data_IF_433706893156
#
_entry.id   IF_433706893156
#
_cell.length_a   1.000
_cell.length_b   1.000
_cell.length_c   1.000
_cell.angle_alpha   90.00
_cell.angle_beta   90.00
_cell.angle_gamma   90.00
#
_symmetry.space_group_name_H-M   'P 1'
#
loop_
_entity.id
_entity.type
_entity.pdbx_description
1 polymer ?
#
# COMPACT_ATOMS: atom_id res chain seq x y z
N UNK A 1 -24.12 30.83 -18.45
CA UNK A 1 -22.87 31.41 -18.67
C UNK A 1 -21.69 31.57 -17.90
N UNK A 2 -21.66 31.32 -16.74
CA UNK A 2 -20.46 31.20 -15.47
C UNK A 2 -20.25 29.76 -15.68
N UNK A 3 -20.64 28.41 -16.15
CA UNK A 3 -19.82 27.60 -16.54
C UNK A 3 -19.39 27.41 -17.91
N UNK A 4 -19.22 28.06 -18.79
CA UNK A 4 -19.01 28.41 -19.72
C UNK A 4 -17.38 29.29 -19.85
N UNK A 5 -17.58 29.95 -19.16
CA UNK A 5 -16.73 31.08 -18.34
C UNK A 5 -15.21 30.33 -17.80
N UNK A 6 -16.05 29.17 -16.52
CA UNK A 6 -15.36 28.36 -15.72
C UNK A 6 -14.30 27.63 -16.90
N UNK A 7 -15.16 26.82 -17.69
CA UNK A 7 -14.23 26.02 -18.77
C UNK A 7 -13.42 26.78 -19.45
N UNK A 8 -13.79 27.53 -20.01
CA UNK A 8 -12.32 29.09 -21.06
C UNK A 8 -11.79 29.26 -19.81
N UNK A 9 -11.58 29.45 -18.56
CA UNK A 9 -10.19 29.42 -17.74
C UNK A 9 -9.77 28.26 -17.73
N UNK A 10 -10.36 27.20 -17.47
CA UNK A 10 -9.58 25.71 -17.17
C UNK A 10 -8.68 25.22 -18.76
N UNK A 11 -9.10 26.26 -20.02
CA UNK A 11 -8.89 25.73 -20.95
C UNK A 11 -7.82 26.34 -21.63
N UNK A 12 -7.62 27.60 -20.99
CA UNK A 12 -6.60 28.76 -21.10
C UNK A 12 -5.39 28.36 -19.88
N UNK A 13 -5.45 28.02 -18.81
CA UNK A 13 -4.76 27.65 -17.83
C UNK A 13 -4.17 25.80 -18.14
N UNK A 14 -5.07 24.89 -19.19
CA UNK A 14 -4.25 23.37 -19.59
C UNK A 14 -3.42 24.07 -20.47
N UNK A 15 -3.37 25.06 -21.61
CA UNK A 15 -2.88 25.31 -22.91
C UNK A 15 -1.50 26.27 -21.92
N UNK A 16 -1.94 26.93 -20.60
CA UNK A 16 -0.58 27.71 -20.49
C UNK A 16 0.68 26.70 -19.60
N UNK A 17 -0.13 25.34 -18.83
CA UNK A 17 0.63 24.13 -18.13
C UNK A 17 1.28 23.67 -19.77
N UNK A 18 0.80 23.21 -20.81
CA UNK A 18 1.57 22.65 -22.01
C UNK A 18 2.56 23.23 -22.44
N UNK A 19 2.01 24.57 -22.53
CA UNK A 19 3.29 25.61 -23.23
C UNK A 19 4.15 25.58 -22.29
N UNK A 20 4.07 25.66 -20.94
CA UNK A 20 5.30 25.91 -20.03
C UNK A 20 6.26 24.20 -20.22
N UNK A 21 5.04 23.62 -20.07
CA UNK A 21 6.08 21.86 -20.30
C UNK A 21 6.67 22.00 -21.54
N UNK A 22 6.66 22.28 -22.73
CA UNK A 22 7.32 22.30 -24.01
C UNK A 22 8.31 22.93 -24.02
N UNK A 23 8.23 24.22 -23.63
CA UNK A 23 9.24 24.91 -23.49
C UNK A 23 10.42 24.65 -22.04
N UNK A 24 10.00 23.25 -21.37
CA UNK A 24 10.79 23.10 -20.16
C UNK A 24 11.46 21.67 -20.90
N UNK A 25 10.79 21.03 -21.66
CA UNK A 25 11.40 19.82 -22.43
C UNK A 25 12.32 20.30 -23.81
N UNK A 26 11.97 21.52 -24.22
CA UNK A 26 13.04 21.79 -25.16
C UNK A 26 13.76 22.73 -24.21
N UNK A 27 14.18 23.00 -23.39
CA UNK A 27 15.47 23.66 -22.64
C UNK A 27 15.98 22.33 -22.16
N UNK A 28 15.56 20.95 -21.79
CA UNK A 28 16.40 19.93 -21.29
C UNK A 28 17.00 19.27 -22.46
N UNK A 29 16.24 19.61 -23.34
CA UNK A 29 17.00 19.16 -25.38
C UNK A 29 17.88 19.69 -25.16
N UNK A 30 17.67 20.66 -25.14
CA UNK A 30 19.07 22.07 -26.07
C UNK A 30 20.10 21.79 -24.41
N UNK A 31 20.17 21.59 -23.48
CA UNK A 31 20.70 21.15 -22.14
C UNK A 31 21.57 19.68 -22.20
N UNK A 32 21.00 19.14 -22.74
CA UNK A 32 21.48 17.72 -23.18
C UNK A 32 22.03 17.51 -24.71
N UNK A 33 21.90 18.39 -25.56
CA UNK A 33 22.99 18.12 -26.98
C UNK A 33 23.54 18.95 -26.54
N UNK A 34 24.05 20.01 -25.82
CA UNK A 34 25.64 20.86 -25.38
C UNK A 34 25.80 20.01 -24.36
N UNK A 35 26.07 18.86 -23.29
CA UNK A 35 26.60 18.24 -22.78
C UNK A 35 27.40 17.41 -23.24
N UNK A 36 26.39 16.44 -24.82
CA UNK A 36 26.49 15.85 -26.03
C UNK A 36 28.05 16.22 -26.49
N UNK A 37 27.83 18.05 -26.77
CA UNK A 37 29.09 18.24 -27.72
C UNK A 37 30.03 18.06 -26.72
N UNK A 38 29.69 19.03 -25.43
CA UNK A 38 31.03 19.14 -24.78
C UNK A 38 32.16 17.70 -24.69
N UNK A 39 31.06 16.12 -24.34
CA UNK A 39 31.48 14.92 -24.24
C UNK A 39 32.51 14.61 -25.56
N UNK A 40 31.76 14.95 -26.70
CA UNK A 40 32.65 14.59 -28.04
C UNK A 40 33.75 15.41 -28.09
N UNK A 41 33.45 16.47 -27.85
CA UNK A 41 35.01 17.47 -27.92
C UNK A 41 36.32 17.49 -26.70
N UNK A 42 35.67 16.27 -25.81
CA UNK A 42 36.98 15.87 -24.41
C UNK A 42 36.67 16.97 -23.76
N UNK A 43 35.78 18.13 -23.84
CA UNK A 43 36.01 19.09 -22.44
C UNK A 43 35.85 18.58 -21.09
N UNK A 44 35.24 17.53 -21.28
CA UNK A 44 35.11 16.68 -19.88
C UNK A 44 36.17 15.97 -19.61
N UNK A 45 37.11 15.64 -20.45
CA UNK A 45 38.33 14.90 -19.60
C UNK A 45 39.81 15.92 -19.07
N UNK A 46 40.15 15.60 -17.62
CA UNK A 46 41.04 16.28 -17.12
C UNK A 46 41.95 16.83 -18.49
N UNK A 47 42.57 17.86 -18.55
CA UNK A 47 43.89 18.52 -19.33
C UNK A 47 45.05 17.87 -18.06
N UNK A 48 46.27 17.24 -19.10
CA UNK A 48 47.39 16.53 -18.53
C UNK A 48 48.54 18.03 -18.13
N UNK A 49 48.83 17.89 -17.60
CA UNK A 49 49.51 18.87 -17.05
C UNK A 49 51.46 19.05 -17.78
N UNK A 50 51.87 20.42 -18.23
CA UNK A 50 53.06 20.14 -19.11
C UNK A 50 54.31 19.04 -18.04
N UNK A 51 55.30 18.56 -18.41
CA UNK A 51 56.30 18.11 -17.76
C UNK A 51 57.36 19.00 -16.96
N UNK A 52 57.19 18.66 -15.85
CA UNK A 52 58.76 20.02 -15.38
C UNK A 52 60.17 20.10 -15.91
N UNK A 53 60.53 18.73 -16.07
CA UNK A 53 61.51 18.64 -17.43
C UNK A 53 61.59 19.58 -18.83
N UNK A 54 60.56 19.55 -19.25
CA UNK A 54 60.14 20.78 -20.49
C UNK A 54 60.58 21.87 -19.48
N UNK A 55 60.43 22.59 -18.80
CA UNK A 55 60.68 24.16 -18.36
C UNK A 55 62.25 24.39 -18.56
N UNK A 56 62.89 22.81 -18.04
CA UNK A 56 64.59 23.20 -18.03
C UNK A 56 65.02 23.00 -19.41
N UNK A 57 64.71 22.28 -20.33
CA UNK A 57 65.11 21.79 -21.44
C UNK A 57 64.45 23.30 -22.79
N UNK A 58 63.40 23.63 -22.80
CA UNK A 58 62.89 24.86 -23.50
C UNK A 58 61.72 25.35 -22.89
N UNK A 59 62.26 26.37 -22.20
CA UNK A 59 61.59 27.73 -21.61
C UNK A 59 59.85 27.97 -22.52
N UNK A 60 60.57 28.00 -23.65
CA UNK A 60 59.62 28.89 -24.81
C UNK A 60 58.57 27.23 -25.11
N UNK A 61 58.83 26.13 -25.10
CA UNK A 61 57.72 24.85 -25.38
C UNK A 61 56.83 24.61 -24.04
N UNK A 62 57.61 25.05 -23.12
CA UNK A 62 56.74 24.82 -21.78
C UNK A 62 55.47 25.88 -21.42
N UNK A 63 55.90 26.93 -21.61
CA UNK A 63 55.06 28.30 -21.65
C UNK A 63 54.21 27.82 -22.86
N UNK A 64 54.37 27.57 -24.19
CA UNK A 64 53.39 27.54 -24.53
C UNK A 64 52.41 26.11 -24.48
N UNK A 65 52.77 24.84 -24.07
CA UNK A 65 52.14 24.12 -23.48
C UNK A 65 51.20 24.27 -22.00
N UNK A 66 51.80 25.53 -21.20
CA UNK A 66 51.22 25.72 -20.09
C UNK A 66 49.99 26.55 -20.52
N UNK A 67 50.26 27.54 -21.56
CA UNK A 67 48.82 28.23 -22.01
C UNK A 67 47.78 27.57 -21.96
N UNK A 68 48.28 26.23 -23.18
CA UNK A 68 47.27 25.42 -23.42
C UNK A 68 46.65 24.30 -22.57
N UNK A 69 47.34 24.05 -21.47
CA UNK A 69 46.54 23.36 -19.79
C UNK A 69 45.91 24.22 -19.40
N UNK A 70 46.17 25.13 -19.50
CA UNK A 70 45.30 26.70 -18.43
C UNK A 70 43.98 26.60 -19.08
N UNK A 71 44.24 26.86 -20.69
CA UNK A 71 43.21 27.45 -21.34
C UNK A 71 42.29 26.04 -21.37
N UNK A 72 42.81 25.04 -21.27
CA UNK A 72 41.93 23.18 -21.39
C UNK A 72 41.19 23.43 -19.73
N UNK A 73 42.27 23.73 -18.85
CA UNK A 73 41.50 23.82 -17.61
C UNK A 73 40.26 24.51 -17.09
N UNK A 74 40.31 25.47 -17.42
CA UNK A 74 39.56 26.74 -17.37
C UNK A 74 38.59 25.98 -18.25
N UNK A 75 37.90 25.55 -19.50
CA UNK A 75 37.17 24.75 -20.24
C UNK A 75 36.75 23.51 -19.26
N UNK A 76 37.40 22.56 -18.75
CA UNK A 76 37.37 21.45 -18.09
C UNK A 76 36.37 21.86 -17.14
N UNK A 77 36.57 22.98 -16.05
CA UNK A 77 36.47 22.97 -15.00
C UNK A 77 35.15 23.77 -15.27
N UNK A 78 34.98 24.51 -15.63
CA UNK A 78 33.09 25.27 -15.96
C UNK A 78 32.57 23.97 -16.75
N UNK A 79 32.99 23.22 -17.52
CA UNK A 79 31.91 22.08 -18.29
C UNK A 79 31.54 21.14 -16.87
N UNK A 80 32.56 20.92 -15.66
CA UNK A 80 32.22 20.15 -14.58
C UNK A 80 31.23 21.13 -13.64
N UNK A 81 31.38 22.38 -13.66
CA UNK A 81 30.49 23.18 -12.74
C UNK A 81 28.91 23.15 -13.68
N UNK A 82 28.57 22.87 -15.14
CA UNK A 82 27.98 23.19 -15.56
C UNK A 82 27.18 21.37 -15.11
N UNK A 83 27.83 20.65 -15.47
CA UNK A 83 27.31 19.21 -15.09
C UNK A 83 26.97 18.65 -13.87
N UNK A 84 27.58 19.12 -12.85
CA UNK A 84 27.19 19.21 -11.02
C UNK A 84 26.18 19.82 -10.93
N UNK A 85 25.74 21.36 -11.43
CA UNK A 85 24.68 21.96 -11.56
C UNK A 85 23.04 21.18 -12.33
N UNK A 86 23.30 20.65 -12.88
CA UNK A 86 22.82 19.73 -14.02
C UNK A 86 22.38 18.60 -13.08
N UNK A 87 23.09 17.80 -12.67
CA UNK A 87 22.72 17.08 -11.43
C UNK A 87 21.93 17.33 -10.37
N UNK A 88 22.41 18.46 -9.58
CA UNK A 88 21.52 18.62 -8.78
C UNK A 88 20.14 19.16 -9.15
N UNK A 89 19.96 20.06 -9.69
CA UNK A 89 18.70 20.43 -10.59
C UNK A 89 18.13 18.86 -10.51
N UNK A 90 18.28 17.74 -11.51
CA UNK A 90 18.03 16.64 -11.54
C UNK A 90 17.43 15.90 -10.60
N UNK A 91 18.07 15.78 -9.22
CA UNK A 91 17.72 15.16 -8.29
C UNK A 91 16.28 15.97 -7.61
N UNK A 92 16.63 16.94 -7.12
CA UNK A 92 15.58 17.84 -7.07
C UNK A 92 14.19 18.00 -7.77
N UNK A 93 14.28 17.59 -9.05
CA UNK A 93 13.22 17.79 -9.62
C UNK A 93 12.65 16.06 -9.38
N UNK A 94 13.66 15.26 -9.25
CA UNK A 94 13.52 13.50 -8.78
C UNK A 94 12.55 13.58 -7.85
N UNK A 95 13.12 14.04 -6.40
CA UNK A 95 12.66 14.49 -5.34
C UNK A 95 11.27 14.79 -5.37
N UNK A 96 10.97 16.06 -5.92
CA UNK A 96 9.68 16.59 -6.10
C UNK A 96 8.65 15.75 -6.67
N UNK A 97 9.43 15.34 -8.16
CA UNK A 97 8.10 14.16 -8.96
C UNK A 97 7.50 13.25 -7.87
N UNK A 98 8.42 12.65 -7.29
CA UNK A 98 8.19 11.58 -6.26
C UNK A 98 7.99 12.10 -5.29
N UNK A 99 7.73 13.17 -4.31
CA UNK A 99 6.54 13.87 -3.21
C UNK A 99 5.23 13.54 -4.00
N UNK A 100 5.11 14.33 -5.29
CA UNK A 100 3.61 14.71 -5.96
C UNK A 100 3.17 12.83 -5.92
N UNK A 101 4.13 11.99 -6.45
CA UNK A 101 3.77 10.75 -6.80
C UNK A 101 2.97 10.23 -5.50
N UNK A 102 3.48 10.21 -4.64
CA UNK A 102 3.30 10.17 -2.96
C UNK A 102 1.93 10.47 -2.74
N UNK A 103 1.69 11.54 -2.78
CA UNK A 103 0.52 12.29 -2.45
C UNK A 103 -0.40 11.87 -3.51
N UNK A 104 -0.72 11.68 -4.65
CA UNK A 104 -1.47 11.15 -5.81
C UNK A 104 -1.81 9.66 -4.80
N UNK A 105 -0.91 8.95 -4.96
CA UNK A 105 -1.13 7.74 -4.43
C UNK A 105 -1.89 7.69 -3.01
N UNK A 106 -1.31 8.06 -2.08
CA UNK A 106 -2.26 8.85 -0.91
C UNK A 106 -3.59 8.92 -1.29
N UNK A 107 -4.15 9.98 -2.21
CA UNK A 107 -5.46 10.59 -2.74
C UNK A 107 -6.44 9.26 -3.07
N UNK A 108 -5.63 8.75 -4.00
CA UNK A 108 -6.40 7.05 -4.29
C UNK A 108 -6.46 6.12 -3.34
N UNK A 109 -5.75 5.86 -2.69
CA UNK A 109 -6.07 4.88 -1.54
C UNK A 109 -6.67 5.48 -0.50
N UNK A 110 -6.93 7.13 -0.39
CA UNK A 110 -8.36 7.50 0.71
C UNK A 110 -9.16 7.18 0.03
N UNK A 111 -9.82 6.93 -1.58
CA UNK A 111 -10.91 6.93 -2.17
C UNK A 111 -10.78 5.83 -1.73
N UNK A 112 -9.85 4.28 -1.80
CA UNK A 112 -10.40 2.78 -2.42
C UNK A 112 -10.75 2.27 -0.90
N UNK A 113 -9.76 3.12 0.35
CA UNK A 113 -9.48 2.56 1.49
C UNK A 113 -9.80 3.24 2.38
N UNK A 114 -10.95 4.15 2.85
CA UNK A 114 -11.52 4.98 3.60
C UNK A 114 -11.03 5.13 5.03
N UNK A 115 -11.29 3.85 5.28
CA UNK A 115 -10.83 3.39 6.71
C UNK A 115 -9.04 3.87 6.98
N UNK A 116 -8.37 3.86 6.05
CA UNK A 116 -6.86 4.26 6.23
C UNK A 116 -6.69 5.94 6.45
N UNK A 117 -7.80 6.77 6.60
CA UNK A 117 -7.75 8.12 7.18
C UNK A 117 -7.81 8.41 8.01
N UNK A 118 -8.79 7.32 8.76
CA UNK A 118 -8.67 7.33 10.37
C UNK A 118 -6.97 7.26 10.90
N UNK A 119 -6.94 8.40 12.36
CA UNK A 119 -5.85 7.49 12.76
C UNK A 119 -5.87 6.86 13.52
N UNK A 120 -7.26 6.12 14.26
CA UNK A 120 -7.11 5.16 14.81
C UNK A 120 -7.07 3.67 14.25
N UNK A 121 -8.08 3.96 13.17
CA UNK A 121 -8.39 2.65 12.34
C UNK A 121 -7.05 2.43 11.09
N UNK A 122 -6.83 3.72 10.41
CA UNK A 122 -5.72 3.93 9.99
C UNK A 122 -4.35 3.10 10.56
N UNK A 123 -3.88 3.27 11.71
CA UNK A 123 -3.02 2.77 12.52
C UNK A 123 -2.81 1.26 12.34
N UNK A 124 -4.16 1.05 12.56
CA UNK A 124 -4.97 -0.64 12.59
C UNK A 124 -4.64 -1.54 11.76
N UNK A 125 -5.51 -0.86 10.76
CA UNK A 125 -5.30 -1.10 9.56
C UNK A 125 -3.32 -1.64 8.80
N UNK A 126 -2.67 -0.63 9.20
CA UNK A 126 -0.60 -0.28 9.02
C UNK A 126 -0.40 -1.79 9.10
N UNK A 127 -0.72 -1.76 10.64
CA UNK A 127 -0.21 -2.97 11.18
C UNK A 127 -0.47 -4.41 11.28
N UNK A 128 -2.18 -4.14 10.43
CA UNK A 128 -2.50 -5.38 9.58
C UNK A 128 -2.10 -5.99 8.49
N UNK A 129 -1.63 -4.58 8.13
CA UNK A 129 -0.98 -5.25 6.43
C UNK A 129 -0.09 -5.47 6.37
N UNK A 130 0.82 -5.20 7.21
CA UNK A 130 2.38 -5.84 7.52
C UNK A 130 2.21 -7.01 8.10
N UNK A 131 1.53 -7.20 9.17
CA UNK A 131 1.44 -8.46 9.24
C UNK A 131 0.79 -9.54 8.25
N UNK A 132 0.33 -8.81 7.77
CA UNK A 132 0.01 -9.85 6.13
C UNK A 132 0.75 -10.29 5.12
N UNK A 133 1.73 -9.24 4.97
CA UNK A 133 2.92 -8.62 4.02
C UNK A 133 3.77 -9.82 4.80
N UNK A 134 4.07 -9.73 6.25
CA UNK A 134 4.87 -11.28 6.55
C UNK A 134 4.50 -12.42 6.97
N UNK A 135 2.96 -12.86 6.39
CA UNK A 135 2.50 -13.71 6.19
C UNK A 135 2.18 -14.36 4.94
N UNK A 136 2.76 -13.75 3.92
CA UNK A 136 3.52 -14.06 2.61
C UNK A 136 4.58 -13.73 2.65
N UNK A 137 5.89 -13.64 3.08
CA UNK A 137 7.47 -14.07 3.25
C UNK A 137 7.82 -12.75 3.27
N UNK A 138 7.31 -11.27 3.17
CA UNK A 138 7.96 -9.97 3.03
C UNK A 138 8.85 -9.46 4.22
N UNK A 139 9.66 -8.61 4.50
CA UNK A 139 10.08 -8.17 5.55
C UNK A 139 9.16 -7.26 6.10
N UNK A 140 9.06 -7.02 7.45
CA UNK A 140 8.90 -5.35 7.62
C UNK A 140 9.21 -4.09 7.23
N UNK A 141 10.59 -3.83 6.83
CA UNK A 141 11.26 -2.81 6.08
C UNK A 141 10.58 -3.14 4.52
N UNK A 142 10.52 -4.16 3.72
CA UNK A 142 9.79 -4.19 2.47
C UNK A 142 8.53 -3.59 2.53
N UNK A 143 7.44 -3.60 3.35
CA UNK A 143 6.10 -3.33 3.97
C UNK A 143 6.10 -2.04 3.98
N UNK A 144 7.07 -1.47 5.32
CA UNK A 144 7.33 -0.22 5.23
C UNK A 144 7.70 1.16 3.86
N UNK A 145 7.93 0.31 2.81
CA UNK A 145 8.45 1.30 1.71
C UNK A 145 7.18 0.82 0.44
N UNK A 146 6.29 0.11 0.78
CA UNK A 146 5.25 0.34 -0.18
C UNK A 146 4.74 1.43 0.28
N UNK A 147 4.87 1.81 -1.51
CA UNK A 147 3.87 3.25 -1.42
C UNK A 147 3.15 3.10 -2.50
N UNK A 148 3.01 2.41 -3.59
CA UNK A 148 1.76 2.20 -4.69
C UNK A 148 0.45 1.57 -3.85
N UNK A 149 -0.33 2.71 -4.46
CA UNK A 149 -1.34 2.03 -3.97
C UNK A 149 -1.84 0.45 -4.46
N UNK A 150 -2.01 0.06 -5.40
CA UNK A 150 -2.41 -0.91 -6.29
C UNK A 150 -1.76 -2.32 -4.57
N UNK A 151 -0.22 -2.38 -4.82
CA UNK A 151 -0.05 -3.43 -3.83
C UNK A 151 -0.62 -3.00 -1.94
N UNK A 152 -1.28 -1.62 -1.32
CA UNK A 152 -1.96 -1.79 -0.90
C UNK A 152 -2.94 -2.45 -1.01
N UNK A 153 -3.92 -2.13 -1.40
CA UNK A 153 -5.08 -2.73 -1.65
C UNK A 153 -5.39 -4.18 -2.04
N UNK A 154 -4.35 -4.99 -2.76
CA UNK A 154 -4.04 -5.84 -2.77
C UNK A 154 -4.00 -6.84 -1.70
N UNK A 155 -2.67 -6.24 -0.88
CA UNK A 155 -2.74 -6.60 0.33
C UNK A 155 -3.54 -6.56 1.67
N UNK A 156 -4.87 -5.86 1.41
CA UNK A 156 -5.84 -5.31 2.53
C UNK A 156 -7.06 -6.63 1.72
N UNK A 157 -7.03 -6.88 0.34
CA UNK A 157 -7.86 -7.99 -0.15
C UNK A 157 -7.55 -9.31 0.55
N UNK A 158 -6.06 -9.41 0.54
CA UNK A 158 -5.95 -10.81 1.05
C UNK A 158 -5.40 -10.82 2.50
N UNK A 159 -5.74 -9.76 3.31
CA UNK A 159 -6.55 -9.70 4.79
C UNK A 159 -7.29 -9.84 4.71
N UNK A 160 -8.49 -9.72 4.11
CA UNK A 160 -10.32 -9.75 4.01
C UNK A 160 -10.76 -11.31 3.84
N UNK A 161 -9.68 -11.51 3.25
CA UNK A 161 -9.99 -12.88 2.82
C UNK A 161 -9.17 -13.90 3.76
N UNK A 162 -8.34 -13.84 4.22
CA UNK A 162 -7.64 -14.56 5.33
C UNK A 162 -8.47 -14.47 6.58
N UNK A 163 -8.94 -13.47 6.75
CA UNK A 163 -10.20 -13.15 8.04
C UNK A 163 -11.14 -13.97 7.57
N UNK A 164 -11.75 -13.69 6.70
CA UNK A 164 -13.18 -14.64 5.95
C UNK A 164 -13.14 -16.18 6.13
N UNK A 165 -11.67 -16.76 5.54
CA UNK A 165 -11.25 -18.05 5.51
C UNK A 165 -10.95 -18.45 7.33
N UNK A 166 -10.65 -17.43 7.96
CA UNK A 166 -10.30 -18.11 9.63
C UNK A 166 -11.91 -18.15 9.99
N UNK A 167 -12.96 -16.99 9.67
CA UNK A 167 -14.25 -16.84 10.64
C UNK A 167 -14.86 -18.04 10.10
N UNK A 168 -14.82 -18.53 8.52
CA UNK A 168 -15.45 -19.63 7.78
C UNK A 168 -15.50 -20.60 8.94
N UNK A 169 -14.39 -20.91 9.09
CA UNK A 169 -13.05 -22.15 10.13
C UNK A 169 -13.75 -22.05 11.65
N UNK A 170 -14.24 -20.94 12.16
CA UNK A 170 -14.59 -21.26 13.30
C UNK A 170 -15.97 -21.12 13.17
N UNK A 171 -16.71 -21.07 12.62
CA UNK A 171 -18.29 -21.20 12.32
C UNK A 171 -18.48 -22.61 11.84
N UNK A 172 -18.07 -23.35 10.79
CA UNK A 172 -17.86 -24.71 11.10
C UNK A 172 -17.60 -25.45 12.22
N UNK A 173 -16.62 -25.36 13.16
CA UNK A 173 -16.15 -25.95 14.35
C UNK A 173 -17.17 -25.68 15.37
N UNK A 174 -18.45 -24.38 15.21
CA UNK A 174 -19.44 -23.97 16.14
C UNK A 174 -20.79 -24.97 15.32
N UNK A 175 -20.73 -25.41 14.02
CA UNK A 175 -21.58 -25.75 13.41
C UNK A 175 -21.75 -27.67 13.72
N UNK A 176 -20.37 -28.12 13.73
CA UNK A 176 -20.30 -29.02 14.65
C UNK A 176 -20.90 -29.68 15.55
N UNK A 177 -20.64 -28.53 16.64
CA UNK A 177 -20.73 -28.69 18.41
C UNK A 177 -22.11 -28.48 18.32
N UNK A 178 -22.70 -27.71 17.49
CA UNK A 178 -24.45 -27.44 17.56
C UNK A 178 -25.55 -28.82 17.43
N UNK A 179 -26.35 -28.63 18.50
CA UNK A 179 -27.06 -30.02 18.87
C UNK A 179 -28.10 -30.31 17.35
N UNK A 180 -27.88 -31.20 17.50
CA UNK A 180 -29.07 -31.90 16.03
C UNK A 180 -30.62 -31.49 16.53
N UNK A 181 -31.02 -30.41 15.37
CA UNK A 181 -32.42 -29.76 15.40
C UNK A 181 -33.24 -31.01 15.42
N UNK A 182 -34.14 -30.81 16.44
CA UNK A 182 -35.37 -31.51 16.16
C UNK A 182 -36.30 -31.34 15.05
N UNK A 183 -36.36 -32.17 13.96
CA UNK A 183 -37.31 -31.72 12.95
C UNK A 183 -38.98 -31.34 13.55
N UNK A 184 -38.98 -29.37 13.39
CA UNK A 184 -39.85 -29.08 13.76
C UNK A 184 -41.22 -29.78 13.07
N UNK A 185 -42.68 -30.38 13.71
CA UNK A 185 -43.46 -31.03 13.48
C UNK A 185 -43.53 -32.43 14.07
N UNK A 186 -42.79 -32.98 14.09
CA UNK A 186 -42.90 -34.75 14.85
C UNK A 186 -43.45 -34.06 16.14
N UNK A 187 -45.10 -34.54 15.81
CA UNK A 187 -46.11 -34.68 17.44
C UNK A 187 -44.92 -35.50 18.35
N UNK A 188 -44.95 -35.07 19.41
CA UNK A 188 -44.36 -35.96 20.43
C UNK A 188 -45.14 -37.44 20.78
N UNK A 189 -44.42 -38.17 20.60
CA UNK A 189 -44.96 -39.39 20.86
C UNK A 189 -45.77 -39.75 22.22
N UNK A 190 -47.07 -39.44 22.16
CA UNK A 190 -47.83 -39.55 23.15
C UNK A 190 -47.31 -41.02 23.91
N UNK A 191 -46.89 -41.14 25.09
CA UNK A 191 -46.65 -41.84 26.14
C UNK A 191 -47.40 -43.23 25.68
N UNK A 192 -46.64 -44.25 25.67
CA UNK A 192 -47.95 -45.53 25.19
C UNK A 192 -47.95 -46.15 26.76
N UNK A 193 -49.45 -46.31 27.09
CA UNK A 193 -49.86 -47.62 28.12
C UNK A 193 -49.52 -46.90 29.47
N UNK A 194 -48.29 -47.10 30.00
CA UNK A 194 -48.38 -47.06 31.24
C UNK A 194 -47.82 -45.95 32.24
N UNK A 195 -46.69 -45.44 31.18
CA UNK A 195 -46.41 -43.37 31.31
C UNK A 195 -47.95 -42.87 31.40
N UNK A 196 -48.48 -43.27 30.37
CA UNK A 196 -49.84 -42.22 30.32
C UNK A 196 -50.63 -42.60 31.89
N UNK A 197 -50.96 -43.46 31.73
CA UNK A 197 -51.74 -43.89 33.32
C UNK A 197 -51.03 -43.85 34.50
N UNK A 198 -49.71 -43.67 34.35
CA UNK A 198 -48.70 -43.52 35.76
C UNK A 198 -49.39 -41.79 35.65
N UNK A 199 -48.88 -40.84 34.92
CA UNK A 199 -49.20 -39.24 34.92
C UNK A 199 -50.43 -39.14 35.30
N UNK A 200 -51.43 -39.63 34.89
CA UNK A 200 -53.02 -39.62 35.30
C UNK A 200 -53.32 -39.88 36.84
N UNK A 201 -52.69 -40.90 36.91
CA UNK A 201 -52.32 -41.79 38.49
C UNK A 201 -52.04 -40.22 39.13
N UNK A 202 -50.85 -40.27 39.04
CA UNK A 202 -50.18 -38.78 39.69
C UNK A 202 -51.14 -37.52 39.96
N UNK A 203 -51.92 -37.21 38.75
CA UNK A 203 -52.77 -36.01 38.60
C UNK A 203 -53.99 -36.22 39.64
N UNK A 204 -54.16 -37.67 39.90
CA UNK A 204 -55.55 -37.83 40.71
C UNK A 204 -54.98 -37.68 42.00
N UNK A 205 -54.10 -38.16 42.34
CA UNK A 205 -53.06 -38.27 43.83
C UNK A 205 -53.13 -36.72 44.19
N UNK A 206 -53.19 -35.65 43.31
CA UNK A 206 -52.51 -34.43 43.41
C UNK A 206 -53.69 -33.61 43.68
N UNK A 207 -55.04 -34.51 43.33
CA UNK A 207 -55.81 -33.69 43.32
C UNK A 207 -56.91 -34.04 44.50
N UNK A 208 -56.87 -35.24 44.30
CA UNK A 208 -58.11 -36.15 45.62
C UNK A 208 -57.32 -36.00 47.19
N UNK A 209 -55.88 -36.02 47.00
CA UNK A 209 -54.58 -36.21 48.28
C UNK A 209 -55.43 -37.42 48.74
N UNK A 210 -56.07 -38.69 48.42
CA UNK A 210 -56.64 -39.37 49.20
C UNK A 210 -54.99 -40.58 49.31
N UNK A 211 -55.52 -41.30 50.47
CA UNK A 211 -54.48 -42.57 50.60
C UNK A 211 -54.58 -43.53 49.97
N UNK A 212 -55.77 -44.15 49.41
CA UNK A 212 -56.01 -44.90 48.20
C UNK A 212 -55.53 -44.76 46.63
N UNK A 213 -55.53 -43.39 46.75
CA UNK A 213 -54.99 -42.85 45.12
C UNK A 213 -53.13 -42.85 45.54
N UNK A 214 -52.66 -42.94 46.54
CA UNK A 214 -51.41 -43.44 46.77
C UNK A 214 -50.86 -44.59 47.01
N UNK A 215 -52.05 -45.28 47.23
CA UNK A 215 -51.41 -46.54 47.49
C UNK A 215 -51.30 -47.75 45.72
N UNK A 216 -52.63 -46.74 44.79
CA UNK A 216 -52.71 -47.42 43.67
C UNK A 216 -51.55 -46.75 43.06
N UNK A 217 -51.27 -45.36 43.15
CA UNK A 217 -50.27 -45.29 42.51
C UNK A 217 -48.25 -46.03 42.39
N UNK A 218 -48.47 -46.46 43.58
CA UNK A 218 -47.11 -47.52 44.61
C UNK A 218 -47.57 -48.60 43.24
N UNK A 219 -48.68 -49.05 43.90
CA UNK A 219 -49.26 -50.85 43.16
C UNK A 219 -48.63 -50.87 41.45
N UNK A 220 -48.96 -49.91 40.72
CA UNK A 220 -48.85 -49.61 39.60
C UNK A 220 -47.51 -49.40 39.02
N UNK A 221 -46.99 -49.72 39.77
CA UNK A 221 -45.02 -49.63 39.79
C UNK A 221 -44.27 -50.86 39.50
N UNK A 222 -44.76 -51.88 39.36
CA UNK A 222 -44.20 -53.09 38.68
C UNK A 222 -44.85 -53.66 37.66
#
# INVERSE_FOLDING_TARGET
QKAINKRFQEIAQVRKQFEQKEAEIARREAQALGLANQIQNGSLVAPTPPSSELFESDLIGYMEQKMKYDEAKTAFDQSMYQVQTLQHQQQQAQSQAHQTYLQEQAEVLRKRIPEIADPIKGEALKQSLVQTGVAYGFTEDEMSMVTDARYIEALNDARKYRELKSKRKATQTKGEKARPVVKAGVKKRKSTGVQAERQKAQQRLMKTGSIDDALSLMLNND
#
